data_IF_130430906472
#
_entry.id   IF_130430906472
#
_cell.length_a   1.000
_cell.length_b   1.000
_cell.length_c   1.000
_cell.angle_alpha   90.00
_cell.angle_beta   90.00
_cell.angle_gamma   90.00
#
_symmetry.space_group_name_H-M   'P 1'
#
loop_
_entity.id
_entity.type
_entity.pdbx_description
1 polymer ?
#
# COMPACT_ATOMS: atom_id res chain seq x y z
N UNK A 1 -48.35 53.11 61.50
CA UNK A 1 -47.41 51.61 60.64
C UNK A 1 -46.20 52.27 60.18
N UNK A 2 -45.05 51.85 61.24
CA UNK A 2 -44.01 50.71 60.92
C UNK A 2 -43.59 51.34 59.44
N UNK A 3 -42.39 51.40 59.43
CA UNK A 3 -40.50 51.49 60.28
C UNK A 3 -39.62 52.35 60.01
N UNK A 4 -39.01 53.30 60.31
CA UNK A 4 -37.14 53.01 60.56
C UNK A 4 -36.58 52.77 59.57
N UNK A 5 -35.55 53.12 59.53
CA UNK A 5 -33.57 52.73 59.92
C UNK A 5 -33.07 54.20 59.05
N UNK A 6 -32.18 54.39 59.77
CA UNK A 6 -31.39 55.01 60.34
C UNK A 6 -30.01 54.80 59.38
N UNK A 7 -29.21 55.25 58.86
CA UNK A 7 -27.87 55.79 59.10
C UNK A 7 -26.60 55.67 57.51
N UNK A 8 -25.68 57.11 57.63
CA UNK A 8 -24.48 56.74 57.77
C UNK A 8 -23.59 56.85 56.72
N UNK A 9 -23.39 57.73 55.65
CA UNK A 9 -22.09 57.92 54.57
C UNK A 9 -20.74 57.54 55.25
N UNK A 10 -19.90 56.69 53.92
CA UNK A 10 -18.72 56.62 54.27
C UNK A 10 -17.79 56.43 52.89
N UNK A 11 -16.67 57.10 53.39
CA UNK A 11 -15.66 57.60 52.70
C UNK A 11 -14.85 56.12 51.68
N UNK A 12 -15.55 56.07 50.60
CA UNK A 12 -14.17 54.92 50.27
C UNK A 12 -13.16 55.68 48.91
N UNK A 13 -11.87 55.14 49.59
CA UNK A 13 -10.81 55.24 49.24
C UNK A 13 -10.89 54.03 47.91
N UNK A 14 -10.30 55.28 46.76
CA UNK A 14 -10.00 54.69 45.45
C UNK A 14 -8.11 53.93 45.45
N UNK A 15 -7.73 53.01 45.43
CA UNK A 15 -6.98 51.93 45.09
C UNK A 15 -6.58 52.13 44.03
N UNK A 16 -5.98 52.16 42.73
CA UNK A 16 -5.23 52.29 41.62
C UNK A 16 -4.70 50.90 41.64
N UNK A 17 -4.83 50.23 41.02
CA UNK A 17 -4.27 49.03 41.10
C UNK A 17 -3.30 49.23 39.58
N UNK A 18 -1.93 48.67 39.38
CA UNK A 18 -1.44 49.05 38.60
C UNK A 18 -1.53 47.66 37.76
N UNK A 19 -1.84 47.76 36.73
CA UNK A 19 -2.01 46.40 35.51
C UNK A 19 -0.12 46.46 35.01
N UNK A 20 0.32 45.22 35.10
CA UNK A 20 1.60 45.21 33.82
C UNK A 20 1.09 44.49 33.03
N UNK A 21 1.60 44.35 31.89
CA UNK A 21 1.06 44.11 30.69
C UNK A 21 1.81 42.86 30.08
N UNK A 22 0.90 41.65 30.66
CA UNK A 22 1.69 40.10 30.59
C UNK A 22 1.85 39.84 29.09
N UNK A 23 3.29 39.59 29.01
CA UNK A 23 3.27 39.15 27.21
C UNK A 23 2.37 38.02 27.06
N UNK A 24 2.04 38.23 25.88
CA UNK A 24 1.46 36.75 25.29
C UNK A 24 2.17 35.53 25.10
N UNK A 25 2.77 34.48 26.04
CA UNK A 25 3.27 33.48 25.82
C UNK A 25 2.31 32.65 24.62
N UNK A 26 2.80 32.77 23.25
CA UNK A 26 2.56 31.93 21.58
C UNK A 26 2.71 30.31 22.57
N UNK A 27 1.48 29.63 22.84
CA UNK A 27 1.78 28.10 23.07
C UNK A 27 1.89 28.13 22.03
N UNK A 28 2.99 27.18 21.53
CA UNK A 28 2.95 26.62 19.52
C UNK A 28 2.11 25.20 19.86
N UNK A 29 0.89 25.67 20.12
CA UNK A 29 -0.15 24.12 20.17
C UNK A 29 0.88 22.87 19.10
N UNK A 30 1.59 22.65 19.94
CA UNK A 30 2.60 20.96 19.54
C UNK A 30 0.65 20.18 19.03
N UNK A 31 1.11 20.41 17.33
CA UNK A 31 -0.20 18.83 16.60
C UNK A 31 0.03 18.30 17.48
N UNK A 32 -1.05 17.78 18.44
CA UNK A 32 -1.09 16.25 19.34
C UNK A 32 -0.85 15.14 17.69
N UNK A 33 -0.09 14.70 17.76
CA UNK A 33 0.31 13.13 17.01
C UNK A 33 -1.06 12.40 17.07
N UNK A 34 -1.58 12.10 16.01
CA UNK A 34 -3.10 11.55 15.92
C UNK A 34 -2.73 10.17 16.87
N UNK A 35 -3.79 9.64 17.47
CA UNK A 35 -3.37 8.88 18.87
C UNK A 35 -4.22 7.31 17.84
N UNK A 36 -4.80 7.36 16.94
CA UNK A 36 -5.32 6.34 16.23
C UNK A 36 -4.94 6.41 14.67
N UNK A 37 -4.44 5.66 14.15
CA UNK A 37 -3.33 5.71 13.13
C UNK A 37 -4.55 4.19 12.17
N UNK A 38 -5.25 4.74 10.79
CA UNK A 38 -6.14 3.79 10.25
C UNK A 38 -4.88 3.30 9.21
N UNK A 39 -5.06 2.57 8.81
CA UNK A 39 -3.83 1.99 7.95
C UNK A 39 -4.67 0.73 6.56
N UNK A 40 -4.88 0.72 5.37
CA UNK A 40 -5.22 -0.13 4.28
C UNK A 40 -4.49 -1.66 4.05
N UNK A 41 -4.64 -2.13 3.71
CA UNK A 41 -3.75 -3.22 3.05
C UNK A 41 -5.04 -3.98 2.10
N UNK A 42 -4.27 -5.02 0.64
CA UNK A 42 -5.12 -5.99 0.12
C UNK A 42 -4.39 -7.43 0.89
N UNK A 43 -5.76 -8.27 0.43
CA UNK A 43 -5.39 -9.80 0.60
C UNK A 43 -4.43 -10.22 -0.32
N UNK A 44 -3.30 -11.19 0.56
CA UNK A 44 -2.07 -11.74 -0.37
C UNK A 44 -1.30 -11.99 0.68
N UNK A 45 0.15 -12.60 0.02
CA UNK A 45 1.52 -13.17 0.78
C UNK A 45 2.14 -11.74 0.64
N UNK A 46 1.96 -10.98 -0.33
CA UNK A 46 2.42 -9.47 -1.00
C UNK A 46 2.41 -8.38 0.71
N UNK A 47 1.15 -9.04 1.35
CA UNK A 47 1.25 -7.75 2.15
C UNK A 47 1.34 -8.69 3.85
N UNK A 48 2.28 -9.30 4.06
CA UNK A 48 2.76 -10.17 5.14
C UNK A 48 3.84 -9.46 5.85
N UNK A 49 4.77 -8.78 5.66
CA UNK A 49 4.96 -7.54 6.56
C UNK A 49 3.98 -6.95 7.35
N UNK A 50 2.88 -6.29 6.87
CA UNK A 50 1.99 -5.11 7.31
C UNK A 50 0.67 -6.44 8.54
N UNK A 51 0.87 -7.82 8.26
CA UNK A 51 0.15 -8.65 9.23
C UNK A 51 0.99 -9.13 11.00
N UNK A 52 2.17 -8.87 10.44
CA UNK A 52 3.35 -9.20 11.50
C UNK A 52 3.71 -7.84 12.24
N UNK A 53 3.57 -6.83 11.64
CA UNK A 53 3.29 -5.20 12.28
C UNK A 53 2.13 -4.94 13.35
N UNK A 54 0.59 -5.67 12.54
CA UNK A 54 -0.57 -5.78 13.23
C UNK A 54 -0.11 -6.67 14.74
N UNK A 55 -0.49 -8.05 14.03
CA UNK A 55 -0.04 -9.06 15.34
C UNK A 55 1.06 -8.49 16.58
N UNK A 56 2.30 -7.87 16.28
CA UNK A 56 3.19 -7.69 17.02
C UNK A 56 3.16 -6.27 17.61
N UNK A 57 2.18 -5.54 16.95
CA UNK A 57 2.30 -3.93 17.46
C UNK A 57 2.89 -3.37 17.08
N UNK A 58 3.54 -3.57 15.82
CA UNK A 58 4.99 -2.91 15.54
C UNK A 58 4.93 -1.12 15.91
N UNK A 59 4.19 -0.58 14.81
CA UNK A 59 3.93 0.26 15.17
C UNK A 59 3.53 1.46 16.19
N UNK A 60 2.94 1.10 16.91
CA UNK A 60 2.96 1.31 18.51
C UNK A 60 4.16 1.22 19.60
N UNK A 61 4.18 0.00 19.39
CA UNK A 61 5.97 -0.31 19.80
C UNK A 61 6.93 1.08 19.45
N UNK A 62 7.15 1.46 18.06
CA UNK A 62 8.44 2.27 17.66
C UNK A 62 8.23 3.48 18.07
N UNK A 63 6.61 4.10 17.43
CA UNK A 63 5.85 5.56 17.75
C UNK A 63 6.31 5.38 19.92
N UNK A 64 6.23 4.63 20.57
CA UNK A 64 6.48 4.76 21.84
C UNK A 64 8.13 4.74 21.99
N UNK A 65 8.66 4.24 21.43
CA UNK A 65 10.24 4.40 21.59
C UNK A 65 10.63 5.93 20.93
N UNK A 66 9.67 6.20 20.03
CA UNK A 66 10.44 7.78 19.80
C UNK A 66 9.54 8.79 20.22
N UNK A 67 9.04 8.25 21.71
CA UNK A 67 8.49 9.26 22.42
C UNK A 67 6.40 10.08 21.90
N UNK A 68 5.96 8.66 21.25
CA UNK A 68 4.89 9.40 21.24
C UNK A 68 3.95 7.99 21.44
N UNK A 69 3.71 7.59 22.98
CA UNK A 69 3.12 6.73 23.81
C UNK A 69 2.06 7.11 23.26
N UNK A 70 0.63 5.77 23.49
CA UNK A 70 -0.73 6.01 23.51
C UNK A 70 -1.12 5.62 21.94
N UNK A 71 -0.09 5.55 20.71
CA UNK A 71 -0.62 5.27 19.35
C UNK A 71 -1.31 4.15 19.48
N UNK A 72 -2.36 3.58 18.88
CA UNK A 72 -2.77 2.22 18.54
C UNK A 72 -3.26 2.41 16.80
N UNK A 73 -3.17 1.13 16.16
CA UNK A 73 -3.59 1.15 14.81
C UNK A 73 -4.77 0.24 14.58
N UNK A 74 -5.64 0.84 13.17
CA UNK A 74 -6.56 0.18 12.46
C UNK A 74 -6.47 -0.42 11.51
N UNK A 75 -6.78 -1.77 11.20
CA UNK A 75 -6.20 -2.41 10.03
C UNK A 75 -7.15 -2.62 9.35
N UNK A 76 -7.55 -2.32 7.25
CA UNK A 76 -8.63 -2.37 6.87
C UNK A 76 -8.00 -2.71 5.68
N UNK A 77 -8.78 -4.14 5.07
CA UNK A 77 -8.51 -4.67 4.02
C UNK A 77 -9.34 -4.50 3.13
N UNK A 78 -8.91 -4.18 2.18
CA UNK A 78 -9.46 -3.58 0.27
C UNK A 78 -9.70 -4.49 -0.51
N UNK A 79 -10.11 -4.60 -1.53
CA UNK A 79 -10.04 -5.54 -2.50
C UNK A 79 -8.97 -5.22 -4.04
N UNK A 80 -8.72 -3.52 -3.65
CA UNK A 80 -7.96 -3.20 -4.72
C UNK A 80 -7.38 -1.67 -4.35
N UNK A 81 -6.72 -1.33 -5.18
CA UNK A 81 -5.55 -0.14 -4.96
C UNK A 81 -6.34 1.15 -5.35
N UNK A 82 -7.60 0.72 -5.99
CA UNK A 82 -8.23 2.25 -6.19
C UNK A 82 -9.04 2.43 -5.13
N UNK A 83 -9.51 1.39 -4.56
CA UNK A 83 -10.09 1.42 -2.99
C UNK A 83 -9.44 2.44 -2.47
N UNK A 84 -8.51 1.99 -1.94
CA UNK A 84 -7.47 2.36 -1.20
C UNK A 84 -7.17 3.79 -1.35
N UNK A 85 -6.81 3.93 -2.65
CA UNK A 85 -6.66 5.30 -2.68
C UNK A 85 -7.54 6.29 -2.90
N UNK A 86 -9.18 5.96 -3.23
CA UNK A 86 -10.04 6.66 -2.57
C UNK A 86 -10.15 6.88 -1.10
N UNK A 87 -10.24 5.78 -0.13
CA UNK A 87 -10.24 6.08 0.99
C UNK A 87 -9.14 6.69 1.62
N UNK A 88 -7.90 6.48 0.59
CA UNK A 88 -6.80 7.75 1.80
C UNK A 88 -7.35 9.77 1.04
N UNK A 89 -7.71 9.42 -0.23
CA UNK A 89 -8.14 10.99 -0.41
C UNK A 89 -9.09 11.54 0.19
N UNK A 90 -10.09 10.90 0.94
CA UNK A 90 -11.20 10.57 1.09
C UNK A 90 -11.19 11.39 2.95
N UNK A 91 -9.93 10.81 3.36
CA UNK A 91 -9.75 11.19 4.70
C UNK A 91 -10.13 9.99 5.82
N UNK A 92 -10.70 8.31 5.10
CA UNK A 92 -11.12 7.37 5.47
C UNK A 92 -9.82 6.80 6.01
N UNK A 93 -8.95 6.51 5.22
CA UNK A 93 -7.15 5.99 6.00
C UNK A 93 -6.01 7.17 6.29
N UNK A 94 -5.11 6.52 6.86
CA UNK A 94 -4.05 7.70 7.16
C UNK A 94 -2.81 7.28 6.09
N UNK A 95 -2.81 6.02 6.06
CA UNK A 95 -1.76 5.26 5.12
C UNK A 95 -2.44 4.07 4.55
N UNK A 96 -2.18 3.89 3.55
CA UNK A 96 -2.22 2.61 2.59
C UNK A 96 -1.40 1.64 2.33
N UNK A 97 -1.30 0.41 1.98
CA UNK A 97 -0.49 -0.11 1.31
C UNK A 97 -0.77 -1.14 -0.08
N UNK A 98 -0.55 -0.10 -0.77
CA UNK A 98 -0.59 -1.05 -2.42
C UNK A 98 0.29 -1.06 -3.26
N UNK A 99 0.11 -1.29 -4.60
CA UNK A 99 1.21 -1.46 -5.80
C UNK A 99 1.72 0.24 -6.36
N UNK A 100 3.08 0.28 -7.03
CA UNK A 100 3.69 1.51 -7.56
C UNK A 100 2.85 1.96 -8.33
N UNK A 101 1.82 1.42 -9.30
CA UNK A 101 0.92 2.31 -10.31
C UNK A 101 0.22 2.96 -9.42
N UNK A 102 -0.25 2.59 -8.21
CA UNK A 102 -1.37 3.63 -7.75
C UNK A 102 -0.79 4.83 -6.73
N UNK A 103 0.55 4.41 -6.35
CA UNK A 103 1.22 5.55 -6.14
C UNK A 103 1.60 6.32 -6.85
N UNK A 104 2.65 5.80 -7.78
CA UNK A 104 3.15 6.69 -9.07
C UNK A 104 1.82 7.86 -9.51
N UNK A 105 0.59 7.64 -9.37
CA UNK A 105 -0.51 7.77 -10.15
C UNK A 105 -0.68 9.32 -9.17
N UNK A 106 -0.73 8.47 -7.72
CA UNK A 106 -1.48 9.57 -7.06
C UNK A 106 -0.61 10.98 -6.64
N UNK A 107 0.79 10.70 -6.52
CA UNK A 107 1.96 11.69 -6.39
C UNK A 107 1.88 12.25 -7.92
N UNK A 108 1.54 12.14 -8.98
CA UNK A 108 1.38 13.19 -9.81
C UNK A 108 0.21 13.98 -10.11
N UNK A 109 -1.30 13.31 -9.81
CA UNK A 109 -2.27 13.84 -9.97
C UNK A 109 -2.03 14.94 -8.68
N UNK A 110 -1.63 14.43 -7.30
CA UNK A 110 -1.90 15.45 -6.26
C UNK A 110 -0.79 16.77 -6.33
N UNK A 111 0.55 16.28 -7.32
CA UNK A 111 1.68 17.07 -7.36
C UNK A 111 2.44 17.14 -6.37
N UNK A 112 3.19 15.90 -5.98
CA UNK A 112 3.59 15.42 -4.59
C UNK A 112 2.60 15.62 -3.31
N UNK A 113 1.29 15.86 -3.50
CA UNK A 113 0.65 15.80 -2.29
C UNK A 113 0.80 14.04 -1.57
N UNK A 114 1.10 13.19 -2.08
CA UNK A 114 0.94 12.11 -1.83
C UNK A 114 2.42 11.36 -1.86
N UNK A 115 3.01 10.72 -0.63
CA UNK A 115 4.64 10.20 -1.21
C UNK A 115 4.69 8.57 -0.53
N UNK A 116 5.52 7.88 -1.40
CA UNK A 116 5.85 6.27 -0.42
C UNK A 116 6.59 7.10 0.95
N UNK A 117 6.63 6.09 1.75
CA UNK A 117 7.22 5.85 2.94
C UNK A 117 8.13 4.92 2.60
N UNK A 118 7.61 3.57 2.47
CA UNK A 118 8.79 2.49 2.32
C UNK A 118 7.94 1.33 1.81
N UNK A 119 9.07 0.68 0.59
CA UNK A 119 8.40 -0.65 0.58
C UNK A 119 8.11 -1.57 1.08
N UNK A 120 7.15 -2.87 0.86
CA UNK A 120 7.27 -3.84 2.40
C UNK A 120 7.45 -5.38 1.45
N UNK A 121 6.88 -5.36 -0.28
CA UNK A 121 7.87 -6.58 -1.33
C UNK A 121 8.13 -6.23 -2.67
N UNK A 122 8.64 -7.02 -3.09
CA UNK A 122 9.16 -7.48 -4.98
C UNK A 122 8.68 -8.58 -5.46
N UNK A 123 8.10 -9.50 -4.69
CA UNK A 123 8.14 -10.86 -5.01
C UNK A 123 7.26 -10.83 -6.55
N UNK A 124 7.15 -12.08 -7.60
CA UNK A 124 6.63 -12.09 -8.57
C UNK A 124 4.94 -12.18 -8.67
N UNK A 125 4.74 -11.05 -9.34
CA UNK A 125 3.34 -11.80 -10.31
C UNK A 125 3.39 -12.58 -11.45
N UNK A 126 2.26 -13.13 -11.70
CA UNK A 126 1.88 -13.98 -12.76
C UNK A 126 0.98 -14.40 -13.37
N UNK A 127 0.89 -13.97 -15.05
CA UNK A 127 -0.81 -13.93 -15.68
C UNK A 127 -0.99 -15.46 -15.73
N UNK A 128 -2.08 -15.92 -14.72
CA UNK A 128 -2.29 -17.38 -14.99
C UNK A 128 -3.78 -17.60 -16.03
N UNK A 129 -3.81 -18.43 -17.00
CA UNK A 129 -4.88 -18.92 -17.65
C UNK A 129 -5.07 -20.18 -17.25
N UNK A 130 -7.12 -20.38 -17.32
CA UNK A 130 -7.23 -21.84 -17.48
C UNK A 130 -7.72 -22.31 -18.71
N UNK A 131 -7.39 -21.45 -19.85
CA UNK A 131 -7.48 -21.36 -21.32
C UNK A 131 -6.84 -22.43 -22.03
N UNK A 132 -6.21 -23.89 -22.62
CA UNK A 132 -5.67 -25.08 -22.98
C UNK A 132 -4.87 -23.87 -24.30
N UNK A 133 -5.55 -22.86 -25.55
CA UNK A 133 -5.57 -22.16 -26.23
C UNK A 133 -4.57 -20.54 -26.05
N UNK A 134 -4.62 -20.39 -24.76
CA UNK A 134 -3.86 -19.12 -24.62
C UNK A 134 -2.36 -19.73 -23.84
N UNK A 135 -1.47 -19.59 -24.25
CA UNK A 135 -0.52 -20.05 -24.16
C UNK A 135 0.64 -18.71 -24.02
N UNK A 136 0.46 -18.02 -24.39
CA UNK A 136 1.21 -16.47 -24.35
C UNK A 136 -0.14 -15.76 -24.82
N UNK A 137 0.50 -13.93 -23.77
CA UNK A 137 -0.03 -13.12 -24.71
C UNK A 137 -0.75 -12.95 -25.83
N UNK A 138 -0.28 -12.79 -27.13
CA UNK A 138 -0.34 -12.82 -28.35
C UNK A 138 -1.70 -13.82 -28.56
N UNK A 139 -2.07 -14.84 -27.88
CA UNK A 139 -3.30 -15.73 -27.91
C UNK A 139 -4.57 -15.42 -27.72
N UNK A 140 -4.65 -14.13 -26.90
CA UNK A 140 -5.23 -13.58 -26.50
C UNK A 140 -6.73 -12.66 -27.63
N UNK A 141 -7.68 -13.52 -27.70
CA UNK A 141 -9.07 -12.59 -28.31
C UNK A 141 -9.72 -11.58 -27.53
N UNK A 142 -10.49 -10.78 -28.46
CA UNK A 142 -11.24 -9.76 -27.90
C UNK A 142 -12.16 -9.82 -26.93
N UNK A 143 -12.87 -11.20 -26.32
CA UNK A 143 -13.61 -11.95 -24.99
C UNK A 143 -12.80 -12.60 -24.02
N UNK A 144 -11.45 -12.55 -24.05
CA UNK A 144 -10.97 -13.12 -22.91
C UNK A 144 -10.39 -12.25 -22.06
N UNK A 145 -11.27 -12.69 -20.66
CA UNK A 145 -11.23 -11.40 -19.51
C UNK A 145 -10.04 -12.06 -18.78
N UNK A 146 -9.26 -10.94 -18.27
CA UNK A 146 -7.90 -11.01 -17.48
C UNK A 146 -8.25 -9.74 -16.07
N UNK A 147 -8.43 -10.39 -15.13
CA UNK A 147 -8.70 -9.93 -13.50
C UNK A 147 -7.31 -9.53 -13.25
N UNK A 148 -7.67 -8.39 -13.05
CA UNK A 148 -6.89 -7.64 -12.10
C UNK A 148 -7.24 -6.53 -11.38
N UNK A 149 -6.29 -6.38 -9.92
CA UNK A 149 -7.25 -5.33 -8.86
C UNK A 149 -7.62 -3.93 -9.27
N UNK A 150 -7.38 -3.27 -10.51
CA UNK A 150 -7.41 -1.99 -10.78
C UNK A 150 -6.69 -1.97 -12.37
N UNK A 151 -8.22 -1.84 -13.09
CA UNK A 151 -7.54 -1.39 -14.62
C UNK A 151 -6.76 -0.49 -14.83
N UNK A 152 -5.90 -0.23 -16.03
CA UNK A 152 -5.23 0.48 -16.39
C UNK A 152 -3.88 0.87 -15.64
N UNK A 153 -4.17 0.61 -13.93
CA UNK A 153 -3.19 1.56 -13.11
C UNK A 153 -2.77 0.61 -11.94
N UNK A 154 -3.45 -0.35 -12.05
CA UNK A 154 -2.60 -1.84 -10.93
C UNK A 154 -1.35 -2.06 -11.39
N UNK A 155 -0.18 -2.68 -10.42
CA UNK A 155 0.89 -2.97 -10.84
C UNK A 155 0.63 -4.16 -12.38
N UNK A 156 -0.10 -5.11 -12.61
CA UNK A 156 -0.47 -6.18 -13.33
C UNK A 156 -0.74 -5.20 -14.43
N UNK A 157 -1.96 -4.56 -14.07
CA UNK A 157 -2.25 -3.89 -15.62
C UNK A 157 -1.10 -3.23 -16.17
N UNK A 158 -0.25 -2.85 -15.75
CA UNK A 158 1.33 -1.54 -16.43
C UNK A 158 1.88 -2.59 -16.86
N UNK A 159 2.25 -3.96 -15.99
CA UNK A 159 3.17 -5.15 -16.90
C UNK A 159 2.40 -5.76 -17.82
N UNK A 160 1.13 -5.50 -17.90
CA UNK A 160 0.78 -6.04 -19.25
C UNK A 160 0.63 -5.19 -20.15
N UNK A 161 0.64 -3.63 -20.12
CA UNK A 161 0.81 -2.96 -21.15
C UNK A 161 2.53 -3.14 -21.74
N UNK A 162 3.17 -3.01 -20.45
CA UNK A 162 4.51 -3.04 -21.04
C UNK A 162 4.89 -4.86 -21.74
N UNK A 163 4.72 -5.58 -21.23
CA UNK A 163 4.86 -6.71 -22.16
C UNK A 163 3.82 -6.36 -23.61
N UNK A 164 2.48 -6.05 -23.88
CA UNK A 164 2.03 -5.92 -24.73
C UNK A 164 2.96 -5.24 -26.21
N UNK A 165 3.44 -3.80 -25.06
CA UNK A 165 4.56 -3.02 -26.35
C UNK A 165 5.79 -3.89 -26.87
N UNK A 166 5.98 -4.74 -25.55
CA UNK A 166 7.34 -5.91 -26.19
C UNK A 166 6.61 -6.58 -27.42
N UNK A 167 5.69 -7.41 -27.40
CA UNK A 167 5.00 -8.31 -27.99
C UNK A 167 4.37 -8.05 -29.29
N UNK A 168 3.64 -6.54 -29.72
CA UNK A 168 3.16 -6.58 -30.33
C UNK A 168 3.76 -4.96 -31.02
N UNK A 169 4.59 -4.31 -30.62
CA UNK A 169 5.13 -2.94 -30.62
C UNK A 169 4.66 -1.58 -30.41
N UNK A 170 5.69 -0.70 -30.14
CA UNK A 170 5.36 0.46 -28.83
C UNK A 170 4.46 1.11 -28.87
N UNK A 171 3.35 1.21 -29.64
CA UNK A 171 2.35 1.88 -29.62
C UNK A 171 0.82 1.03 -29.04
N UNK A 172 1.27 -0.33 -29.50
CA UNK A 172 0.26 -1.46 -29.43
C UNK A 172 -0.05 -1.86 -27.84
N UNK A 173 0.77 -0.96 -26.67
CA UNK A 173 0.95 -0.85 -25.16
C UNK A 173 -0.69 -1.21 -24.65
N UNK A 174 -1.71 -1.04 -25.33
CA UNK A 174 -2.94 -0.71 -24.45
C UNK A 174 -3.81 -1.77 -25.04
N UNK A 175 -3.41 -2.94 -26.20
CA UNK A 175 -3.82 -3.36 -26.85
C UNK A 175 -4.94 -4.80 -26.05
N UNK A 176 -4.13 -4.74 -24.75
CA UNK A 176 -4.76 -5.48 -24.05
C UNK A 176 -6.27 -5.00 -22.75
N UNK A 177 -5.52 -3.64 -22.80
CA UNK A 177 -6.43 -3.04 -21.91
C UNK A 177 -8.14 -3.46 -21.97
N UNK A 178 -8.79 -3.72 -22.94
CA UNK A 178 -10.01 -3.96 -23.22
C UNK A 178 -10.33 -5.31 -22.55
N UNK A 179 -9.17 -6.06 -22.61
CA UNK A 179 -9.12 -7.42 -21.42
C UNK A 179 -9.69 -7.97 -20.29
N UNK A 180 -9.04 -6.64 -19.48
CA UNK A 180 -8.95 -6.25 -18.32
C UNK A 180 -10.20 -5.80 -17.89
N UNK A 181 -10.69 -7.23 -16.30
CA UNK A 181 -11.91 -6.69 -15.86
C UNK A 181 -11.03 -6.57 -13.97
N UNK A 182 -11.99 -5.79 -13.68
CA UNK A 182 -12.04 -5.07 -11.96
C UNK A 182 -12.59 -6.23 -11.25
N UNK A 183 -11.62 -7.36 -10.51
CA UNK A 183 -11.52 -7.79 -9.30
C UNK A 183 -9.89 -8.51 -8.36
N UNK A 184 -10.64 -8.22 -7.04
CA UNK A 184 -9.95 -8.53 -6.26
C UNK A 184 -9.06 -9.71 -6.42
N UNK A 185 -8.53 -9.98 -5.99
CA UNK A 185 -7.12 -11.66 -5.69
C UNK A 185 -8.02 -12.37 -5.35
N UNK A 186 -8.63 -12.29 -4.24
CA UNK A 186 -9.71 -13.53 -3.75
C UNK A 186 -10.73 -14.10 -4.88
N UNK A 187 -11.36 -13.02 -4.93
CA UNK A 187 -12.78 -13.18 -5.60
C UNK A 187 -12.31 -13.37 -7.48
N UNK A 188 -11.07 -12.90 -7.87
CA UNK A 188 -10.47 -13.63 -9.62
C UNK A 188 -10.02 -15.10 -9.02
N UNK A 189 -9.89 -15.46 -7.83
CA UNK A 189 -9.58 -17.17 -8.03
C UNK A 189 -10.66 -17.78 -7.60
N UNK A 190 -11.62 -17.11 -6.90
CA UNK A 190 -12.91 -17.92 -7.00
C UNK A 190 -13.82 -17.85 -8.81
N UNK A 191 -13.37 -16.93 -9.26
CA UNK A 191 -13.63 -16.70 -10.42
C UNK A 191 -12.97 -17.46 -11.70
N UNK A 192 -11.30 -17.78 -11.36
CA UNK A 192 -11.16 -19.31 -11.43
C UNK A 192 -11.29 -20.34 -11.38
N UNK A 193 -11.80 -20.69 -10.38
CA UNK A 193 -12.18 -22.12 -10.10
C UNK A 193 -13.25 -22.46 -10.07
N UNK A 194 -14.36 -21.25 -10.65
CA UNK A 194 -15.84 -21.94 -11.48
C UNK A 194 -15.20 -22.01 -13.13
N UNK A 195 -15.26 -23.26 -13.28
CA UNK A 195 -15.27 -23.36 -14.59
C UNK A 195 -16.07 -23.05 -15.93
N UNK A 196 -17.20 -22.47 -15.15
CA UNK A 196 -18.36 -21.76 -16.27
C UNK A 196 -18.07 -20.10 -16.02
N UNK A 197 -17.37 -19.48 -15.66
CA UNK A 197 -16.85 -17.80 -15.19
C UNK A 197 -16.09 -17.48 -16.28
N UNK A 198 -17.05 -16.30 -16.94
CA UNK A 198 -16.15 -15.32 -18.06
C UNK A 198 -14.52 -15.33 -17.96
N UNK A 199 -14.12 -14.94 -16.66
CA UNK A 199 -12.98 -14.75 -15.72
C UNK A 199 -12.21 -16.30 -16.22
N UNK A 200 -11.48 -16.59 -17.11
CA UNK A 200 -10.64 -17.75 -17.71
C UNK A 200 -8.90 -17.36 -17.14
N UNK A 201 -8.65 -15.86 -16.47
CA UNK A 201 -7.27 -15.50 -16.53
C UNK A 201 -7.19 -14.43 -15.59
N UNK A 202 -5.90 -14.53 -14.63
CA UNK A 202 -6.15 -13.81 -13.86
C UNK A 202 -4.80 -13.44 -13.81
N UNK A 203 -4.04 -12.33 -13.80
CA UNK A 203 -2.51 -11.66 -13.57
C UNK A 203 -2.63 -11.61 -11.57
N UNK A 204 -2.28 -13.15 -11.11
CA UNK A 204 -2.18 -13.13 -9.73
C UNK A 204 -1.15 -12.95 -8.87
N UNK A 205 -1.06 -13.09 -7.85
CA UNK A 205 -0.10 -12.80 -6.85
C UNK A 205 -0.19 -13.95 -6.03
N UNK A 206 0.53 -14.25 -5.06
CA UNK A 206 0.69 -15.08 -3.78
C UNK A 206 -0.05 -14.95 -2.78
N UNK A 207 -0.60 -15.58 -2.30
CA UNK A 207 -0.85 -17.02 -2.60
C UNK A 207 -1.45 -17.72 -3.99
N UNK A 208 -2.64 -16.78 -4.50
CA UNK A 208 -3.99 -17.34 -5.16
C UNK A 208 -2.95 -17.46 -6.92
N UNK A 209 -1.93 -17.25 -7.10
CA UNK A 209 -0.54 -17.91 -8.14
C UNK A 209 -0.77 -19.33 -8.03
N UNK A 210 0.01 -20.04 -6.59
CA UNK A 210 0.24 -21.25 -6.22
C UNK A 210 -1.24 -22.33 -5.74
N UNK A 211 -2.20 -21.06 -5.57
CA UNK A 211 -3.27 -21.73 -5.13
C UNK A 211 -4.26 -22.02 -6.72
N UNK A 212 -4.07 -20.92 -7.43
CA UNK A 212 -4.85 -21.55 -8.94
C UNK A 212 -4.02 -23.26 -9.63
N UNK A 213 -2.78 -22.46 -9.88
CA UNK A 213 -1.57 -23.65 -10.57
C UNK A 213 -1.82 -24.94 -9.36
N UNK A 214 -2.47 -25.14 -8.28
CA UNK A 214 -2.63 -26.49 -7.63
C UNK A 214 -3.84 -26.80 -7.55
N UNK A 215 -5.11 -26.02 -7.89
CA UNK A 215 -6.60 -26.32 -7.56
C UNK A 215 -7.50 -25.99 -9.22
N UNK A 216 -6.95 -25.39 -9.90
CA UNK A 216 -7.85 -24.72 -10.88
C UNK A 216 -7.11 -25.93 -11.83
N UNK A 217 -8.11 -27.25 -12.84
CA UNK A 217 -7.74 -27.75 -13.75
C UNK A 217 -7.01 -26.87 -15.03
N UNK A 218 -6.10 -27.35 -15.67
CA UNK A 218 -5.81 -26.49 -16.45
C UNK A 218 -5.41 -25.35 -16.49
N UNK A 219 -5.04 -25.01 -15.16
CA UNK A 219 -4.47 -23.81 -14.96
C UNK A 219 -2.76 -23.70 -15.37
N UNK A 220 -2.41 -22.89 -15.93
CA UNK A 220 -0.73 -22.31 -16.38
C UNK A 220 -0.46 -21.30 -16.02
N UNK A 221 1.07 -20.99 -16.13
CA UNK A 221 1.74 -19.36 -16.37
C UNK A 221 1.86 -19.07 -17.79
N UNK A 222 1.08 -18.22 -17.84
CA UNK A 222 1.23 -17.37 -19.07
C UNK A 222 2.51 -16.68 -19.26
N UNK A 223 2.63 -15.54 -18.80
CA UNK A 223 3.45 -14.50 -18.47
C UNK A 223 4.30 -14.75 -16.79
N UNK A 224 5.37 -13.87 -16.57
CA UNK A 224 6.03 -13.86 -14.99
C UNK A 224 6.64 -12.27 -15.28
N UNK A 225 6.07 -11.64 -14.12
CA UNK A 225 6.60 -10.37 -13.82
C UNK A 225 8.30 -9.88 -14.37
N UNK A 226 9.12 -10.61 -13.77
CA UNK A 226 10.47 -10.18 -13.99
C UNK A 226 11.18 -11.02 -15.36
N UNK A 227 10.27 -11.40 -16.10
CA UNK A 227 10.55 -11.90 -17.61
C UNK A 227 10.71 -10.84 -18.53
N UNK A 228 9.73 -9.55 -17.91
CA UNK A 228 9.55 -8.40 -18.30
C UNK A 228 9.88 -7.20 -17.79
N UNK A 229 10.19 -7.27 -16.47
CA UNK A 229 10.79 -6.11 -15.76
C UNK A 229 12.04 -6.23 -16.11
N UNK A 230 12.79 -7.07 -16.25
CA UNK A 230 14.21 -7.54 -16.53
C UNK A 230 14.43 -7.93 -14.78
N UNK A 231 14.06 -7.96 -13.82
CA UNK A 231 14.32 -7.68 -12.29
C UNK A 231 12.99 -7.74 -11.39
N UNK A 232 13.45 -7.52 -10.25
CA UNK A 232 12.04 -7.42 -9.13
C UNK A 232 11.16 -5.68 -9.65
N UNK A 233 10.57 -6.24 -9.02
CA UNK A 233 9.34 -4.93 -9.03
C UNK A 233 8.47 -5.14 -7.85
N UNK A 234 8.58 -3.52 -7.16
CA UNK A 234 7.96 -3.37 -5.95
C UNK A 234 6.65 -3.43 -5.77
N UNK A 235 6.03 -4.68 -5.26
CA UNK A 235 4.50 -4.73 -5.09
C UNK A 235 3.75 -4.07 -4.83
N UNK A 236 4.02 -4.25 -3.19
CA UNK A 236 3.35 -3.15 -2.17
C UNK A 236 4.65 -2.81 -1.88
N UNK A 237 3.80 -1.08 -0.75
CA UNK A 237 4.45 0.15 -0.55
C UNK A 237 3.34 0.47 0.50
N UNK A 238 3.97 1.04 1.53
CA UNK A 238 3.29 2.16 2.55
C UNK A 238 3.34 3.36 1.77
N UNK A 239 2.34 4.10 1.90
CA UNK A 239 2.39 5.64 1.28
C UNK A 239 0.62 6.45 1.55
N UNK A 240 1.03 7.48 1.85
CA UNK A 240 0.40 8.82 2.92
C UNK A 240 0.08 10.03 2.59
N UNK A 241 -0.72 11.03 2.67
CA UNK A 241 -0.58 12.01 2.44
C UNK A 241 0.58 13.06 3.38
N UNK A 242 1.01 13.56 1.80
CA UNK A 242 2.27 14.76 2.72
C UNK A 242 2.14 15.57 3.77
N UNK A 243 0.83 15.95 3.71
CA UNK A 243 0.53 16.66 5.05
C UNK A 243 0.58 15.15 6.45
N UNK A 244 0.05 14.90 6.22
CA UNK A 244 -0.09 13.93 7.63
C UNK A 244 0.89 13.48 7.33
N UNK A 245 2.44 13.46 6.85
CA UNK A 245 3.31 12.81 7.41
C UNK A 245 4.14 14.25 7.99
N UNK A 246 3.99 15.58 7.57
CA UNK A 246 4.56 16.46 8.14
C UNK A 246 4.27 16.68 9.39
N UNK A 247 2.86 16.49 9.48
CA UNK A 247 2.07 16.52 10.94
C UNK A 247 2.72 15.35 11.70
N UNK A 248 2.90 14.55 11.44
CA UNK A 248 3.42 13.19 12.34
C UNK A 248 4.19 12.72 11.85
N UNK A 249 5.69 13.25 11.86
CA UNK A 249 7.12 12.68 11.54
C UNK A 249 7.53 11.40 12.08
N UNK A 250 7.34 11.16 13.32
CA UNK A 250 7.34 9.87 14.50
C UNK A 250 6.66 9.05 14.33
N UNK A 251 4.91 8.97 13.50
CA UNK A 251 4.61 7.78 13.16
C UNK A 251 5.11 7.34 11.82
N UNK A 252 5.23 8.23 10.85
CA UNK A 252 6.16 7.77 9.90
C UNK A 252 7.76 7.32 10.16
N UNK A 253 8.42 7.43 10.84
CA UNK A 253 9.28 6.83 10.99
C UNK A 253 9.08 5.55 12.26
N UNK A 254 8.15 5.50 12.80
CA UNK A 254 7.57 4.32 13.31
C UNK A 254 7.37 3.29 12.38
N UNK A 255 6.21 3.82 11.37
CA UNK A 255 5.97 2.74 10.25
C UNK A 255 7.22 1.82 9.40
N UNK A 256 8.23 2.83 9.19
CA UNK A 256 9.71 2.31 8.50
C UNK A 256 10.05 1.42 9.26
N UNK A 257 10.54 1.15 10.74
CA UNK A 257 11.03 0.82 11.72
C UNK A 257 10.07 -0.51 11.79
N UNK A 258 8.88 0.01 11.87
CA UNK A 258 7.65 -1.41 12.03
C UNK A 258 8.32 -2.38 10.94
N UNK A 259 8.20 -1.85 9.84
CA UNK A 259 7.99 -2.54 8.43
C UNK A 259 9.65 -3.39 8.31
N UNK A 260 10.63 -2.65 8.60
CA UNK A 260 12.03 -3.30 8.95
C UNK A 260 12.32 -4.37 9.82
N UNK A 261 11.53 -4.37 10.91
CA UNK A 261 11.38 -5.10 12.21
C UNK A 261 10.47 -6.55 11.59
N UNK A 262 9.88 -6.00 11.01
CA UNK A 262 8.38 -7.17 9.82
C UNK A 262 9.33 -7.98 9.53
N UNK A 263 10.13 -7.50 7.96
CA UNK A 263 11.07 -8.27 6.82
C UNK A 263 12.07 -9.00 7.35
N UNK A 264 12.64 -8.29 8.48
CA UNK A 264 13.41 -9.17 9.24
C UNK A 264 12.95 -10.15 9.85
N UNK A 265 12.20 -10.35 10.51
CA UNK A 265 11.26 -11.64 11.30
C UNK A 265 11.27 -12.90 10.05
N UNK A 266 10.66 -11.61 8.66
CA UNK A 266 10.60 -12.89 7.91
C UNK A 266 11.23 -13.98 7.36
N UNK A 267 12.45 -13.18 7.13
CA UNK A 267 13.93 -13.79 6.71
C UNK A 267 14.31 -14.72 8.09
N UNK A 268 14.02 -14.14 8.91
CA UNK A 268 15.26 -14.44 9.93
C UNK A 268 13.98 -16.18 10.85
N UNK A 269 12.72 -16.25 10.59
CA UNK A 269 12.23 -16.70 11.12
C UNK A 269 10.57 -17.39 10.33
N UNK A 270 11.24 -17.36 8.90
CA UNK A 270 9.73 -17.82 7.99
C UNK A 270 8.68 -18.61 8.39
N UNK A 271 8.94 -19.36 9.84
CA UNK A 271 7.91 -20.91 9.93
C UNK A 271 6.56 -19.39 10.67
N UNK A 272 7.44 -19.04 12.11
CA UNK A 272 7.13 -18.30 12.54
C UNK A 272 5.89 -16.82 11.99
N UNK A 273 6.71 -15.94 10.82
CA UNK A 273 5.91 -15.23 9.92
C UNK A 273 4.69 -15.79 9.28
N UNK A 274 5.02 -16.94 8.57
CA UNK A 274 3.72 -17.57 7.91
C UNK A 274 2.20 -17.99 9.06
N UNK A 275 3.00 -18.43 10.34
CA UNK A 275 1.93 -19.15 11.41
C UNK A 275 1.23 -17.72 11.70
N UNK A 276 1.98 -16.23 12.05
CA UNK A 276 1.45 -14.79 11.91
C UNK A 276 0.23 -14.50 10.76
N UNK A 277 1.17 -14.61 9.39
CA UNK A 277 -0.16 -14.69 8.54
C UNK A 277 -1.51 -15.36 8.71
N UNK A 278 -1.09 -16.57 8.46
CA UNK A 278 -2.29 -17.73 8.91
C UNK A 278 -3.03 -17.06 9.75
N UNK A 279 -2.77 -17.02 11.12
CA UNK A 279 -3.56 -16.92 12.12
C UNK A 279 -4.43 -15.34 11.66
N UNK A 280 -3.96 -14.07 11.46
CA UNK A 280 -4.42 -12.96 11.13
C UNK A 280 -5.68 -12.87 10.05
N UNK A 281 -5.00 -13.31 9.04
CA UNK A 281 -5.75 -13.77 8.04
C UNK A 281 -6.72 -14.53 7.13
N UNK A 282 -6.73 -16.08 8.36
CA UNK A 282 -7.83 -17.01 8.56
C UNK A 282 -7.23 -17.55 6.96
N UNK A 283 -6.28 -17.18 6.32
CA UNK A 283 -6.20 -18.69 5.06
C UNK A 283 -6.24 -19.74 5.69
N UNK A 284 -6.52 -20.65 4.80
CA UNK A 284 -6.43 -22.04 4.72
C UNK A 284 -5.36 -22.84 4.40
N UNK A 285 -4.46 -22.61 3.52
CA UNK A 285 -3.96 -23.32 3.23
C UNK A 285 -2.62 -23.51 3.90
N UNK A 286 -1.70 -24.81 3.99
CA UNK A 286 -1.28 -25.43 4.90
C UNK A 286 0.03 -24.77 5.29
N UNK A 287 0.68 -24.57 6.50
CA UNK A 287 2.13 -24.08 6.83
C UNK A 287 3.10 -24.43 5.89
N UNK A 288 3.28 -26.16 5.60
CA UNK A 288 3.75 -26.62 4.69
C UNK A 288 4.01 -26.03 2.94
N UNK A 289 2.72 -26.10 2.45
CA UNK A 289 2.53 -25.48 1.40
C UNK A 289 3.21 -24.16 1.53
N UNK A 290 2.51 -22.69 2.34
CA UNK A 290 3.35 -21.75 2.36
C UNK A 290 4.64 -21.75 2.30
N UNK A 291 4.81 -22.10 3.66
CA UNK A 291 6.71 -22.18 3.55
C UNK A 291 7.50 -23.00 2.09
N UNK A 292 6.49 -24.24 1.49
CA UNK A 292 7.22 -24.80 0.18
C UNK A 292 7.31 -23.15 -0.60
N UNK A 293 6.05 -22.54 -1.10
CA UNK A 293 5.89 -21.45 -2.23
C UNK A 293 6.95 -20.59 -1.81
N UNK A 294 7.07 -19.90 -0.44
CA UNK A 294 8.17 -19.31 0.09
C UNK A 294 9.77 -19.70 -0.88
N UNK A 295 9.89 -20.93 -1.08
CA UNK A 295 11.46 -21.00 -1.26
C UNK A 295 11.10 -20.70 -2.74
N UNK A 296 10.52 -20.78 -3.62
CA UNK A 296 10.18 -20.39 -5.02
C UNK A 296 11.55 -19.29 -5.57
N UNK A 297 11.89 -18.97 -6.75
CA UNK A 297 12.49 -18.10 -7.10
C UNK A 297 11.86 -16.64 -6.74
N UNK A 298 12.40 -15.60 -6.06
CA UNK A 298 11.75 -14.05 -6.01
C UNK A 298 10.88 -14.18 -4.84
N UNK A 299 10.29 -15.69 -4.77
CA UNK A 299 9.73 -15.17 -2.90
C UNK A 299 9.75 -14.69 -1.69
N UNK A 300 10.75 -14.53 -1.55
CA UNK A 300 12.04 -14.06 -0.50
C UNK A 300 12.25 -12.13 -0.62
N UNK A 301 11.37 -11.51 -1.84
CA UNK A 301 11.64 -10.79 -2.11
C UNK A 301 11.17 -9.10 -1.36
N UNK A 302 11.65 -9.55 0.22
CA UNK A 302 11.22 -8.14 1.23
C UNK A 302 12.16 -7.14 1.12
N UNK A 303 11.79 -6.47 0.69
CA UNK A 303 12.71 -4.81 0.58
C UNK A 303 12.06 -3.93 1.17
N UNK A 304 12.74 -2.60 1.61
CA UNK A 304 12.89 -1.48 1.72
C UNK A 304 12.25 -0.70 0.91
N UNK A 305 13.60 -0.70 -0.05
CA UNK A 305 13.59 0.18 -1.21
C UNK A 305 12.73 -0.03 -2.29
N UNK A 306 12.24 0.94 -2.81
CA UNK A 306 11.95 0.57 -3.90
C UNK A 306 13.04 0.17 -5.25
N UNK A 307 12.16 -0.92 -6.21
CA UNK A 307 12.66 -1.70 -7.19
C UNK A 307 12.27 -1.41 -8.28
N UNK A 308 12.43 -1.33 -9.48
CA UNK A 308 12.15 -1.55 -11.09
C UNK A 308 10.99 -0.44 -10.97
N UNK A 309 10.32 0.84 -10.35
CA UNK A 309 9.57 1.79 -9.87
C UNK A 309 9.93 3.00 -11.10
N UNK A 310 11.08 3.23 -11.49
CA UNK A 310 11.68 4.34 -12.03
C UNK A 310 10.96 3.55 -14.02
N UNK A 311 11.03 2.65 -14.29
CA UNK A 311 10.52 1.30 -15.21
C UNK A 311 9.13 1.67 -15.51
N UNK A 312 8.46 1.50 -14.60
CA UNK A 312 7.00 2.20 -14.74
C UNK A 312 6.74 3.46 -14.61
N UNK A 313 7.46 4.51 -14.01
CA UNK A 313 7.28 5.85 -14.35
C UNK A 313 7.21 6.54 -15.90
N UNK A 314 8.65 5.65 -16.57
CA UNK A 314 9.08 5.98 -17.50
C UNK A 314 8.06 5.43 -18.43
N UNK A 315 7.40 4.20 -18.75
CA UNK A 315 6.20 4.03 -19.35
C UNK A 315 5.17 4.39 -19.03
N UNK A 316 4.22 4.80 -18.06
CA UNK A 316 3.61 5.46 -17.50
C UNK A 316 3.46 7.28 -18.37
N UNK A 317 4.54 7.37 -17.98
CA UNK A 317 4.88 9.04 -18.68
C UNK A 317 4.38 8.88 -20.71
N UNK A 318 5.45 7.53 -20.67
CA UNK A 318 5.10 7.41 -22.36
C UNK A 318 3.80 7.42 -22.55
N UNK A 319 2.87 6.81 -22.08
CA UNK A 319 1.38 6.00 -21.93
C UNK A 319 1.12 7.26 -22.20
N UNK A 320 1.10 8.83 -21.45
CA UNK A 320 1.05 9.84 -21.15
C UNK A 320 -0.36 9.96 -19.80
N UNK A 321 -0.27 8.74 -18.78
CA UNK A 321 -0.57 8.33 -17.88
C UNK A 321 -0.47 9.15 -16.62
N UNK A 322 1.00 9.48 -16.63
CA UNK A 322 1.78 10.53 -15.88
C UNK A 322 2.35 11.70 -16.54
N UNK A 323 1.73 12.87 -16.21
CA UNK A 323 1.68 14.17 -16.74
C UNK A 323 3.41 14.57 -16.44
N UNK A 324 4.32 14.49 -15.08
CA UNK A 324 5.45 14.54 -14.79
C UNK A 324 6.03 13.02 -14.77
N UNK A 325 7.22 13.25 -15.40
CA UNK A 325 8.64 12.57 -15.07
C UNK A 325 8.98 12.45 -13.29
N UNK A 326 9.30 11.67 -12.68
CA UNK A 326 9.96 11.77 -11.90
C UNK A 326 11.77 11.48 -12.25
N UNK A 327 12.23 12.26 -11.44
CA UNK A 327 13.80 12.22 -11.97
C UNK A 327 14.37 11.27 -11.22
N UNK A 328 14.09 10.90 -9.83
CA UNK A 328 14.52 10.26 -9.43
C UNK A 328 13.54 9.48 -8.65
N UNK A 329 13.48 7.97 -7.94
CA UNK A 329 12.72 8.04 -6.93
C UNK A 329 12.04 8.36 -5.49
N UNK A 330 13.37 9.32 -5.34
CA UNK A 330 13.19 9.92 -4.18
C UNK A 330 12.34 11.09 -4.29
N UNK A 331 12.04 11.27 -5.77
CA UNK A 331 10.55 12.40 -5.67
C UNK A 331 9.52 12.40 -5.46
N UNK A 332 9.47 10.99 -5.21
CA UNK A 332 7.76 10.25 -5.15
C UNK A 332 7.89 9.45 -3.76
N UNK A 333 9.29 9.37 -2.46
CA UNK A 333 9.16 8.75 -1.77
C UNK A 333 9.61 9.90 -0.79
N UNK A 334 9.51 9.63 0.49
CA UNK A 334 9.40 10.66 1.89
C UNK A 334 10.67 10.66 2.12
N UNK A 335 11.45 11.59 2.80
CA UNK A 335 12.75 11.59 3.66
C UNK A 335 13.39 10.41 4.18
N UNK A 336 12.32 9.52 5.29
CA UNK A 336 12.68 8.44 5.71
C UNK A 336 13.03 7.57 4.91
N UNK A 337 13.01 7.20 3.43
CA UNK A 337 13.49 6.33 2.67
C UNK A 337 14.74 6.73 2.23
N UNK A 338 15.16 8.37 2.03
CA UNK A 338 16.17 8.46 0.89
C UNK A 338 17.27 8.38 1.48
N UNK A 339 17.98 7.53 2.31
CA UNK A 339 19.04 6.83 2.69
C UNK A 339 19.51 5.28 1.95
N UNK A 340 17.92 4.89 1.58
CA UNK A 340 18.04 3.04 1.34
C UNK A 340 18.54 3.63 -0.41
N UNK A 341 18.72 1.98 -1.03
CA UNK A 341 18.97 2.13 -2.63
C UNK A 341 18.76 1.75 -3.46
N UNK A 342 17.55 2.74 -3.60
CA UNK A 342 16.18 2.71 -4.62
C UNK A 342 16.68 2.15 -5.81
N UNK A 343 15.68 1.93 -7.08
CA UNK A 343 15.47 1.98 -8.45
C UNK A 343 14.26 1.59 -9.15
#
# INVERSE_FOLDING_TARGET
>A
MKNMILRAGAFAVAVFAMVLPGSPVISQALAQAKSEISLSRQPGIFYMPSHIMEKNKLIEKHAAALGVPGVTTKWINLSGGGAQTDALLAGGVDILNTGTGNLLLLWDRTRGGVKGIVATSAQPMTLISRDANIKSIKDFGPNDKIAVPTVKVSTQAIVLQIAASEAFGADQWAKLDPNTVQLGHPDAYVAMTNAQHEVRNHFAIPPFTFLELKNVPGAHVVLSSPDIMGGPLSQAQFFTMTKFADANPKIIQAVFDATKEAQDLIRSDTKTAVEIYKEVTGDKTSVEDLLAWLKEPGMMEWNLQPQGTMKFAAHLFKTGTLKTMPKAWTDYYLPVAHDLKGN
#
